data_IF_678540476670
#
_entry.id   IF_678540476670
#
_cell.length_a   1.000
_cell.length_b   1.000
_cell.length_c   1.000
_cell.angle_alpha   90.00
_cell.angle_beta   90.00
_cell.angle_gamma   90.00
#
_symmetry.space_group_name_H-M   'P 1'
#
loop_
_entity.id
_entity.type
_entity.pdbx_description
1 polymer ?
#
# COMPACT_ATOMS: atom_id res chain seq x y z
N UNK A 1 -4.50 -31.46 0.26
CA UNK A 1 -4.21 -30.22 0.68
C UNK A 1 -4.97 -29.45 -0.59
N UNK A 2 -6.06 -28.97 -0.74
CA UNK A 2 -6.83 -28.73 -1.63
C UNK A 2 -6.80 -27.24 -1.44
N UNK A 3 -5.87 -26.62 -2.55
CA UNK A 3 -5.67 -24.59 -1.77
C UNK A 3 -6.84 -24.18 -2.74
N UNK A 4 -8.06 -24.46 -1.99
CA UNK A 4 -9.53 -23.63 -2.57
C UNK A 4 -9.32 -22.48 -2.61
N UNK A 5 -8.19 -21.61 -2.18
CA UNK A 5 -8.56 -19.86 -2.17
C UNK A 5 -7.28 -19.29 -2.86
N UNK A 6 -6.30 -19.97 -3.69
CA UNK A 6 -5.62 -19.54 -4.24
C UNK A 6 -5.51 -19.10 -5.43
N UNK A 7 -5.35 -17.98 -6.02
CA UNK A 7 -5.73 -17.54 -7.11
C UNK A 7 -4.53 -16.89 -7.43
N UNK A 8 -3.58 -17.40 -8.24
CA UNK A 8 -1.88 -17.09 -8.65
C UNK A 8 -1.71 -15.84 -9.26
N UNK A 9 -2.97 -15.92 -10.29
CA UNK A 9 -2.90 -14.69 -11.36
C UNK A 9 -3.27 -13.40 -10.52
N UNK A 10 -3.91 -13.07 -9.59
CA UNK A 10 -4.12 -12.40 -9.17
C UNK A 10 -3.00 -11.66 -7.71
N UNK A 11 -2.43 -12.57 -7.52
CA UNK A 11 -1.53 -12.10 -6.58
C UNK A 11 -0.81 -11.79 -7.11
N UNK A 12 0.35 -12.31 -8.51
CA UNK A 12 1.35 -11.87 -9.56
C UNK A 12 0.93 -10.38 -9.86
N UNK A 13 -0.22 -10.25 -10.05
CA UNK A 13 -0.75 -9.59 -10.50
C UNK A 13 -0.73 -7.82 -9.61
N UNK A 14 -0.76 -8.44 -8.40
CA UNK A 14 -0.41 -7.27 -7.55
C UNK A 14 0.72 -6.81 -6.53
N UNK A 15 1.11 -8.59 -6.74
CA UNK A 15 3.12 -7.96 -6.42
C UNK A 15 3.91 -7.15 -7.08
N UNK A 16 3.23 -7.22 -8.75
CA UNK A 16 4.44 -6.57 -9.99
C UNK A 16 4.24 -5.17 -9.31
N UNK A 17 2.50 -5.07 -9.25
CA UNK A 17 2.08 -3.73 -9.37
C UNK A 17 2.75 -2.48 -7.78
N UNK A 18 2.37 -3.54 -6.65
CA UNK A 18 3.40 -2.64 -5.46
C UNK A 18 5.11 -2.88 -5.81
N UNK A 19 5.51 -3.85 -6.72
CA UNK A 19 6.91 -3.46 -6.78
C UNK A 19 7.28 -2.47 -7.78
N UNK A 20 6.46 -2.23 -8.77
CA UNK A 20 6.83 -1.62 -9.77
C UNK A 20 6.61 -0.08 -8.35
N UNK A 21 5.57 -0.18 -7.78
CA UNK A 21 5.34 1.60 -6.98
C UNK A 21 6.39 1.74 -6.07
N UNK A 22 7.24 0.50 -5.52
CA UNK A 22 8.46 1.01 -4.69
C UNK A 22 9.59 1.45 -5.41
N UNK A 23 9.70 0.93 -7.08
CA UNK A 23 10.84 1.53 -8.00
C UNK A 23 10.76 2.87 -8.44
N UNK A 24 9.21 3.17 -8.78
CA UNK A 24 9.56 4.24 -8.93
C UNK A 24 9.39 5.36 -8.10
N UNK A 25 9.03 4.97 -6.85
CA UNK A 25 9.32 6.06 -5.55
C UNK A 25 11.35 5.89 -5.28
N UNK A 26 12.06 4.39 -5.37
CA UNK A 26 13.21 4.45 -5.16
C UNK A 26 13.70 5.46 -6.04
N UNK A 27 13.31 5.63 -7.96
CA UNK A 27 14.39 6.62 -8.09
C UNK A 27 14.00 7.64 -7.75
N UNK A 28 12.70 8.35 -7.59
CA UNK A 28 12.07 9.67 -6.87
C UNK A 28 12.89 10.12 -5.97
N UNK A 29 13.02 9.06 -4.87
CA UNK A 29 13.61 9.73 -3.72
C UNK A 29 15.26 9.05 -3.08
N UNK A 30 15.37 8.08 -4.13
CA UNK A 30 16.99 7.02 -3.94
C UNK A 30 16.75 6.33 -2.70
N UNK A 31 16.01 6.40 -2.14
CA UNK A 31 15.56 5.39 -1.03
C UNK A 31 13.97 4.89 -0.94
N UNK A 32 14.53 3.41 -0.63
CA UNK A 32 13.13 2.08 -0.68
C UNK A 32 12.08 3.00 -0.23
N UNK A 33 10.68 2.65 -0.81
CA UNK A 33 9.43 3.24 0.22
C UNK A 33 9.51 2.53 1.41
N UNK A 34 9.47 2.61 2.72
CA UNK A 34 9.16 1.96 3.86
C UNK A 34 8.35 3.29 4.87
N UNK A 35 7.53 3.05 5.14
CA UNK A 35 6.30 3.29 6.37
C UNK A 35 7.17 4.28 6.97
N UNK A 36 8.15 3.22 7.95
CA UNK A 36 8.77 3.59 9.15
C UNK A 36 9.72 4.66 8.71
N UNK A 37 10.37 4.27 7.68
CA UNK A 37 11.62 5.61 7.03
C UNK A 37 10.77 6.94 6.73
N UNK A 38 9.43 6.78 6.08
CA UNK A 38 9.47 8.09 5.50
C UNK A 38 8.84 8.76 6.72
N UNK A 39 7.82 8.01 7.82
CA UNK A 39 7.66 8.37 8.97
C UNK A 39 8.56 8.91 9.72
N UNK A 40 9.94 8.30 10.04
CA UNK A 40 11.15 8.85 10.64
C UNK A 40 11.30 9.65 9.70
N UNK A 41 11.66 10.46 9.32
CA UNK A 41 11.97 11.28 8.01
C UNK A 41 11.32 12.09 8.46
N UNK A 42 9.80 11.99 8.51
CA UNK A 42 9.04 13.59 8.54
C UNK A 42 8.83 13.82 9.75
N UNK A 43 9.55 13.31 10.78
CA UNK A 43 9.88 13.60 12.48
C UNK A 43 10.84 14.56 12.64
N UNK A 44 11.95 13.43 12.14
CA UNK A 44 13.21 13.97 11.96
C UNK A 44 14.03 15.14 10.99
N UNK A 45 13.56 14.96 9.77
CA UNK A 45 14.12 16.19 8.96
C UNK A 45 13.27 17.36 8.16
N UNK A 46 14.10 18.33 8.34
CA UNK A 46 13.52 19.71 7.70
C UNK A 46 13.89 19.54 6.33
N UNK A 47 14.16 19.03 5.42
CA UNK A 47 14.57 19.31 3.88
C UNK A 47 13.59 18.00 3.25
N UNK A 48 12.71 17.81 2.43
CA UNK A 48 11.75 17.00 1.94
C UNK A 48 10.58 16.69 2.87
N UNK A 49 10.12 17.61 3.47
CA UNK A 49 9.13 17.08 3.88
C UNK A 49 7.68 17.25 3.57
N UNK A 50 7.70 17.71 2.28
CA UNK A 50 6.52 17.67 1.37
C UNK A 50 6.05 16.30 0.64
N UNK A 51 7.14 15.35 0.43
CA UNK A 51 6.84 14.74 -0.37
C UNK A 51 6.86 12.97 0.53
N UNK A 52 7.11 13.34 2.07
CA UNK A 52 6.67 12.39 2.70
C UNK A 52 5.48 12.68 3.31
N UNK A 53 4.51 13.59 3.08
CA UNK A 53 3.52 14.05 3.30
C UNK A 53 2.58 13.37 2.62
N UNK A 54 2.68 14.08 1.63
CA UNK A 54 2.27 13.75 0.40
C UNK A 54 1.79 11.78 0.31
N UNK A 55 2.76 10.73 0.42
CA UNK A 55 2.69 9.66 0.23
C UNK A 55 2.60 9.31 1.76
N UNK A 56 2.30 9.90 3.45
CA UNK A 56 1.32 9.87 4.13
C UNK A 56 -0.25 9.69 3.61
N UNK A 57 -0.13 11.03 2.54
CA UNK A 57 -1.80 11.37 2.67
C UNK A 57 -2.27 9.99 1.48
N UNK A 58 -1.27 9.80 0.54
CA UNK A 58 -2.14 8.70 -0.44
C UNK A 58 -1.98 7.35 0.23
N UNK A 59 -1.53 7.40 0.99
CA UNK A 59 -0.92 6.28 2.22
C UNK A 59 -2.80 6.11 2.70
N UNK A 60 -3.17 6.76 3.41
CA UNK A 60 -4.72 7.14 4.37
C UNK A 60 -5.70 7.03 3.14
N UNK A 61 -5.66 7.85 1.78
CA UNK A 61 -6.78 8.65 0.73
C UNK A 61 -6.74 6.85 -0.20
N UNK A 62 -6.10 6.21 -0.34
CA UNK A 62 -5.77 4.96 -0.93
C UNK A 62 -6.96 4.31 -0.53
N UNK A 63 -7.05 3.60 0.63
CA UNK A 63 -8.01 2.71 0.80
C UNK A 63 -9.37 2.93 1.30
N UNK A 64 -9.68 4.69 1.67
CA UNK A 64 -10.65 4.81 1.46
C UNK A 64 -11.43 5.17 -0.23
N UNK A 65 -10.34 5.75 -0.88
CA UNK A 65 -11.27 5.41 -2.28
C UNK A 65 -11.41 4.40 -2.84
N UNK A 66 -10.68 3.37 -2.19
CA UNK A 66 -11.23 2.02 -2.50
C UNK A 66 -12.37 1.01 -1.86
N UNK A 67 -12.57 2.13 -0.60
CA UNK A 67 -13.54 1.56 -0.08
C UNK A 67 -15.40 1.94 -0.68
N UNK A 68 -14.92 3.53 -1.06
CA UNK A 68 -16.12 3.91 -1.51
C UNK A 68 -16.11 3.79 -3.08
N UNK A 69 -15.06 2.81 -3.76
CA UNK A 69 -14.84 2.33 -4.80
C UNK A 69 -15.56 1.07 -5.23
N UNK A 70 -15.59 0.42 -4.24
CA UNK A 70 -15.94 -1.32 -3.66
C UNK A 70 -17.67 -1.26 -3.53
N UNK A 71 -18.34 -1.03 -4.17
CA UNK A 71 -20.04 -1.53 -3.89
C UNK A 71 -20.40 -3.03 -3.36
N UNK A 72 -19.32 -4.34 -2.72
CA UNK A 72 -19.70 -5.28 -2.77
C UNK A 72 -19.64 -5.10 -0.93
N UNK A 73 -20.47 -5.80 -0.31
CA UNK A 73 -20.75 -5.60 1.03
C UNK A 73 -19.33 -6.39 1.39
N UNK A 74 -18.60 -5.81 1.81
CA UNK A 74 -17.19 -6.82 3.01
C UNK A 74 -17.64 -8.02 3.48
N UNK A 75 -17.62 -9.72 3.07
CA UNK A 75 -18.65 -10.03 3.70
C UNK A 75 -17.87 -10.68 5.44
N UNK A 76 -18.46 -10.07 6.30
CA UNK A 76 -18.29 -10.30 7.80
C UNK A 76 -18.39 -11.81 7.86
N UNK A 77 -17.65 -12.57 7.54
CA UNK A 77 -17.88 -14.11 8.04
C UNK A 77 -17.27 -14.48 9.16
N UNK A 78 -18.34 -14.35 9.72
CA UNK A 78 -18.09 -15.16 10.98
C UNK A 78 -17.85 -16.46 10.63
N UNK A 79 -16.50 -16.92 10.60
CA UNK A 79 -16.18 -18.44 10.77
C UNK A 79 -17.00 -18.42 12.12
N UNK A 80 -17.68 -19.74 12.06
CA UNK A 80 -18.17 -20.69 13.32
C UNK A 80 -16.82 -21.08 13.28
N UNK A 81 -15.92 -21.56 14.08
CA UNK A 81 -14.82 -22.19 14.20
C UNK A 81 -15.86 -23.77 14.44
#
# INVERSE_FOLDING_TARGET
>A
MNIINFTPLSAFVGGITIGLAVVVFFIGNGRLAGISSITDNFLTSKEGRGDNFLFLVGLIVGPIIFSFSTTNEIPFLITNS
#
